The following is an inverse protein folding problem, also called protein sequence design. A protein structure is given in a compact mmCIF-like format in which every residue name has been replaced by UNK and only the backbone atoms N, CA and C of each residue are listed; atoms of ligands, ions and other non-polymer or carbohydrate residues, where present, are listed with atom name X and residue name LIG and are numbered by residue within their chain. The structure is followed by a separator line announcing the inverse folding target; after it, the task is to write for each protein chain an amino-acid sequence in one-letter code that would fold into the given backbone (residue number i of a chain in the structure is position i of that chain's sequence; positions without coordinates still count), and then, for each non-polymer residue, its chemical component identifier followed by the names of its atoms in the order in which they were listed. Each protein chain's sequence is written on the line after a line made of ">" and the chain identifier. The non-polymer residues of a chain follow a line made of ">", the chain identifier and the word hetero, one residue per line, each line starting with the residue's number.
data_IF_193588158548
#
_entry.id   IF_193588158548
#
_cell.length_a   1.000
_cell.length_b   1.000
_cell.length_c   1.000
_cell.angle_alpha   90.00
_cell.angle_beta   90.00
_cell.angle_gamma   90.00
#
_symmetry.space_group_name_H-M   'P 1'
#
loop_
_entity.id
_entity.type
_entity.pdbx_description
1 polymer ?
#
# COMPACT_ATOMS: atom_id res chain seq x y z
N UNK A 1 6.13 4.92 -10.87
CA UNK A 1 5.48 3.99 -11.23
C UNK A 1 5.22 3.09 -10.32
N UNK A 2 4.32 2.76 -9.15
CA UNK A 2 3.56 1.81 -7.92
C UNK A 2 3.52 0.81 -8.27
N UNK A 3 3.68 -0.25 -9.24
CA UNK A 3 2.81 -1.64 -9.86
C UNK A 3 2.65 -2.27 -8.65
N UNK A 4 3.72 -2.60 -8.18
CA UNK A 4 3.71 -3.78 -6.92
C UNK A 4 2.99 -3.54 -5.75
N UNK A 5 3.23 -1.86 -5.34
CA UNK A 5 2.01 -1.56 -4.14
C UNK A 5 0.43 -1.64 -4.76
N UNK A 6 0.31 -1.22 -6.00
CA UNK A 6 -1.15 -1.49 -6.61
C UNK A 6 -1.46 -3.11 -6.85
N UNK A 7 -0.79 -3.86 -6.78
CA UNK A 7 -0.60 -5.23 -6.24
C UNK A 7 -0.88 -6.07 -5.28
N UNK A 8 -0.04 -5.76 -4.37
CA UNK A 8 -0.73 -5.94 -3.02
C UNK A 8 -1.70 -5.36 -2.48
N UNK A 9 -2.19 -4.25 -2.64
CA UNK A 9 -3.58 -3.65 -2.31
C UNK A 9 -4.51 -4.84 -2.84
N UNK A 10 -4.77 -4.90 -4.05
CA UNK A 10 -5.37 -5.57 -5.04
C UNK A 10 -5.51 -7.74 -4.38
N UNK A 11 -4.36 -7.77 -4.29
CA UNK A 11 -4.11 -9.48 -3.65
C UNK A 11 -5.35 -8.86 -1.83
N UNK A 12 -5.13 -7.95 -1.71
CA UNK A 12 -5.95 -7.67 -0.02
C UNK A 12 -7.43 -7.61 -0.50
N UNK A 13 -7.79 -6.79 -1.50
CA UNK A 13 -9.46 -6.80 -2.06
C UNK A 13 -9.65 -8.45 -1.88
N UNK A 14 -9.21 -8.92 -2.68
CA UNK A 14 -8.98 -10.79 -2.86
C UNK A 14 -9.24 -11.19 -1.85
N UNK A 15 -8.36 -11.20 -1.28
CA UNK A 15 -8.44 -12.40 0.20
C UNK A 15 -9.48 -11.45 0.89
N UNK A 16 -9.89 -10.31 1.29
CA UNK A 16 -10.52 -10.06 2.20
C UNK A 16 -12.26 -9.89 1.46
N UNK A 17 -12.50 -10.24 0.14
CA UNK A 17 -13.59 -10.75 -0.18
C UNK A 17 -14.32 -12.08 -0.51
N UNK A 18 -13.03 -12.67 -0.43
CA UNK A 18 -13.12 -14.44 -0.39
C UNK A 18 -12.88 -15.42 0.83
N UNK A 19 -12.55 -14.73 1.85
CA UNK A 19 -12.79 -14.95 3.81
C UNK A 19 -13.64 -15.26 3.59
N UNK A 20 -14.77 -14.75 3.65
CA UNK A 20 -16.05 -15.46 3.88
C UNK A 20 -16.68 -16.96 3.64
N UNK A 21 -16.42 -16.94 2.39
CA UNK A 21 -16.72 -18.31 1.09
C UNK A 21 -15.99 -19.15 1.65
N UNK A 22 -14.64 -19.10 2.15
CA UNK A 22 -13.54 -19.95 2.51
C UNK A 22 -13.02 -19.96 4.04
N UNK A 23 -13.73 -19.86 4.96
CA UNK A 23 -13.15 -19.73 6.46
C UNK A 23 -12.09 -20.42 7.12
N UNK A 24 -12.32 -21.50 6.63
CA UNK A 24 -11.13 -22.55 7.45
C UNK A 24 -10.44 -23.20 6.59
N UNK A 25 -10.30 -22.70 5.46
CA UNK A 25 -9.12 -23.39 4.42
C UNK A 25 -8.58 -21.76 3.27
N UNK A 26 -7.64 -22.24 2.35
CA UNK A 26 -6.64 -21.19 1.68
C UNK A 26 -8.38 -20.95 0.60
N UNK A 27 -7.79 -19.76 0.10
CA UNK A 27 -9.17 -19.50 -0.77
C UNK A 27 -7.79 -20.16 -2.11
N UNK A 28 -8.07 -20.42 -3.42
CA UNK A 28 -7.64 -20.82 -4.54
C UNK A 28 -6.68 -19.36 -4.75
N UNK A 29 -5.70 -20.28 -5.78
CA UNK A 29 -4.57 -19.23 -5.84
C UNK A 29 -5.02 -18.73 -6.99
N UNK A 30 -5.60 -19.31 -8.06
CA UNK A 30 -6.07 -19.22 -9.05
C UNK A 30 -7.18 -17.70 -9.01
N UNK A 31 -8.67 -17.81 -7.96
CA UNK A 31 -9.67 -17.11 -8.30
C UNK A 31 -8.89 -15.97 -7.23
N UNK A 32 -8.25 -15.51 -6.32
CA UNK A 32 -7.53 -14.51 -5.84
C UNK A 32 -7.40 -13.71 -6.60
N UNK A 33 -6.33 -14.32 -7.40
CA UNK A 33 -5.40 -13.57 -8.92
C UNK A 33 -6.37 -13.11 -9.60
N UNK A 34 -7.42 -13.98 -10.31
CA UNK A 34 -8.63 -13.29 -11.13
C UNK A 34 -9.46 -12.23 -10.94
N UNK A 35 -9.56 -12.52 -9.49
CA UNK A 35 -10.55 -11.17 -8.90
C UNK A 35 -9.92 -10.12 -8.32
N UNK A 36 -8.51 -9.88 -8.60
CA UNK A 36 -7.96 -9.15 -7.90
C UNK A 36 -7.21 -8.02 -9.37
N UNK A 37 -7.44 -8.90 -10.36
CA UNK A 37 -7.25 -8.10 -12.01
C UNK A 37 -8.25 -7.68 -12.60
N UNK A 38 -9.59 -8.66 -12.63
CA UNK A 38 -11.18 -7.66 -12.21
C UNK A 38 -10.98 -6.51 -12.13
N UNK A 39 -11.04 -6.34 -10.52
CA UNK A 39 -10.84 -5.13 -9.41
C UNK A 39 -9.70 -3.87 -10.48
N UNK A 40 -8.62 -4.25 -10.44
CA UNK A 40 -7.51 -3.22 -11.41
C UNK A 40 -8.38 -2.92 -12.67
N UNK A 41 -8.41 -3.76 -13.67
CA UNK A 41 -9.49 -3.39 -14.93
C UNK A 41 -10.34 -2.53 -14.33
N UNK A 42 -11.34 -3.05 -14.22
CA UNK A 42 -12.70 -2.57 -13.89
C UNK A 42 -12.52 -0.94 -13.44
N UNK A 43 -11.27 -0.95 -12.01
CA UNK A 43 -11.22 0.57 -11.76
C UNK A 43 -10.43 1.63 -13.04
N UNK A 44 -9.41 1.03 -13.39
CA UNK A 44 -9.04 1.63 -14.45
C UNK A 44 -10.01 2.19 -15.91
N UNK A 45 -10.62 1.17 -15.90
CA UNK A 45 -12.07 1.79 -17.05
C UNK A 45 -12.81 2.71 -16.32
N UNK A 46 -12.91 2.87 -15.07
CA UNK A 46 -13.84 3.78 -14.33
C UNK A 46 -12.94 5.00 -14.12
N UNK A 47 -11.66 5.15 -14.10
CA UNK A 47 -10.49 6.65 -13.92
C UNK A 47 -10.59 6.53 -15.59
N UNK A 48 -10.47 6.02 -16.63
CA UNK A 48 -10.30 6.37 -17.84
C UNK A 48 -11.47 6.71 -18.51
N UNK A 49 -13.08 6.75 -18.01
CA UNK A 49 -14.18 6.98 -18.61
C UNK A 49 -14.44 8.73 -17.82
N UNK A 50 -14.39 8.60 -16.39
CA UNK A 50 -14.73 9.90 -15.53
C UNK A 50 -13.75 9.75 -14.45
N UNK A 51 -12.90 10.79 -14.03
CA UNK A 51 -12.30 11.49 -13.13
C UNK A 51 -13.47 12.06 -11.60
N UNK A 52 -14.83 12.52 -12.65
CA UNK A 52 -15.59 13.06 -11.11
C UNK A 52 -16.36 11.66 -10.41
N UNK A 53 -16.75 10.75 -11.24
CA UNK A 53 -17.25 9.30 -11.15
C UNK A 53 -15.80 8.76 -10.52
N UNK A 54 -15.21 8.70 -10.61
CA UNK A 54 -13.68 8.15 -9.72
C UNK A 54 -13.50 8.99 -8.44
N UNK A 55 -13.61 10.39 -8.36
CA UNK A 55 -13.36 10.92 -6.81
C UNK A 55 -14.37 10.36 -5.87
N UNK A 56 -15.96 10.54 -6.44
CA UNK A 56 -17.05 10.70 -5.63
C UNK A 56 -17.08 9.00 -5.32
N UNK A 57 -16.73 8.39 -5.91
CA UNK A 57 -16.70 6.63 -5.25
C UNK A 57 -15.59 6.79 -3.99
N UNK A 58 -14.60 7.31 -4.58
CA UNK A 58 -13.25 7.35 -3.45
C UNK A 58 -13.89 7.63 -1.97
N UNK A 59 -14.72 9.38 -2.32
CA UNK A 59 -15.05 9.99 -1.19
C UNK A 59 -15.88 9.09 0.14
N UNK A 60 -16.79 8.10 -1.01
CA UNK A 60 -17.91 7.58 0.00
C UNK A 60 -17.30 6.29 0.36
N UNK A 61 -16.12 5.60 0.02
CA UNK A 61 -15.12 4.70 0.37
C UNK A 61 -14.18 4.42 1.55
N UNK A 62 -13.91 6.62 1.46
CA UNK A 62 -13.12 6.78 2.66
C UNK A 62 -13.59 6.79 3.45
N UNK A 63 -15.10 7.32 3.96
CA UNK A 63 -15.97 7.27 4.84
C UNK A 63 -16.32 6.05 5.38
N UNK A 64 -16.70 5.28 4.40
CA UNK A 64 -16.79 3.83 4.66
C UNK A 64 -15.33 2.97 5.82
N UNK A 65 -14.37 3.10 5.34
CA UNK A 65 -12.84 2.87 6.06
C UNK A 65 -13.14 3.74 7.11
N UNK A 66 -12.88 4.44 7.48
CA UNK A 66 -13.29 5.36 9.01
C UNK A 66 -14.01 4.76 9.98
N UNK A 67 -15.22 4.55 9.65
CA UNK A 67 -16.62 4.19 10.17
C UNK A 67 -16.05 2.49 10.69
N UNK A 68 -15.01 1.55 9.54
CA UNK A 68 -15.16 -0.04 10.23
C UNK A 68 -13.45 0.17 10.98
N UNK A 69 -13.09 1.10 10.84
CA UNK A 69 -11.98 1.73 11.94
C UNK A 69 -12.65 1.60 13.52
N UNK A 70 -13.16 2.82 13.28
CA UNK A 70 -14.05 3.69 14.46
C UNK A 70 -14.51 2.05 14.94
N UNK A 71 -15.52 1.07 14.71
CA UNK A 71 -16.17 0.12 15.19
C UNK A 71 -14.76 -0.87 15.71
N UNK A 72 -13.93 -0.91 15.15
CA UNK A 72 -13.33 -2.27 15.41
C UNK A 72 -12.71 -1.73 16.90
N UNK A 73 -11.83 -0.28 17.12
CA UNK A 73 -11.52 0.60 18.13
C UNK A 73 -12.36 0.38 19.41
N UNK A 74 -13.43 0.79 18.94
CA UNK A 74 -15.26 0.38 20.10
C UNK A 74 -14.89 -0.54 20.99
N UNK A 75 -15.36 -2.04 19.81
CA UNK A 75 -15.23 -2.82 20.27
C UNK A 75 -14.07 -3.28 21.28
N UNK A 76 -13.22 -2.93 20.46
CA UNK A 76 -12.02 -3.41 21.11
C UNK A 76 -11.91 -2.81 22.98
N UNK A 77 -11.77 -1.80 22.94
CA UNK A 77 -12.12 -0.98 24.29
C UNK A 77 -13.39 -1.54 24.77
N UNK A 78 -14.69 -1.65 24.59
CA UNK A 78 -15.65 -2.81 25.39
C UNK A 78 -15.38 -3.61 25.83
N UNK A 79 -13.87 -4.81 25.06
CA UNK A 79 -13.92 -6.00 25.21
C UNK A 79 -12.42 -5.63 26.37
N UNK A 80 -11.67 -5.02 26.39
CA UNK A 80 -10.57 -4.26 27.93
C UNK A 80 -11.55 -4.04 28.96
N UNK A 81 -12.48 -3.05 28.71
CA UNK A 81 -13.57 -2.91 29.63
C UNK A 81 -14.41 -3.70 30.57
N UNK A 82 -14.76 -5.55 29.72
CA UNK A 82 -15.01 -6.47 30.22
C UNK A 82 -14.16 -7.44 30.59
N UNK A 83 -12.87 -7.10 30.97
CA UNK A 83 -11.70 -7.69 31.74
C UNK A 83 -11.06 -8.60 30.78
N UNK A 84 -11.28 -8.60 29.20
CA UNK A 84 -10.49 -9.04 28.20
C UNK A 84 -8.91 -8.57 27.92
N UNK A 85 -8.25 -8.44 28.48
CA UNK A 85 -7.10 -7.66 28.62
C UNK A 85 -6.03 -8.76 28.92
N UNK A 86 -5.91 -9.98 29.10
CA UNK A 86 -5.06 -10.86 29.78
C UNK A 86 -3.67 -10.88 28.38
N UNK A 87 -4.10 -10.65 27.55
CA UNK A 87 -2.66 -10.39 26.70
C UNK A 87 -2.38 -9.44 26.06
N UNK A 88 -2.38 -7.98 26.89
CA UNK A 88 -1.83 -7.22 26.99
C UNK A 88 -1.48 -7.09 28.18
N UNK A 89 -1.32 -7.77 29.03
CA UNK A 89 -0.55 -8.17 30.41
C UNK A 89 0.84 -7.57 30.20
N UNK A 90 1.99 -6.90 30.59
CA UNK A 90 3.31 -6.90 30.59
C UNK A 90 3.94 -8.27 31.04
N UNK A 91 3.10 -9.16 31.40
CA UNK A 91 3.77 -10.01 31.60
C UNK A 91 4.22 -11.20 30.89
N UNK A 92 2.65 -10.82 29.69
CA UNK A 92 2.96 -11.93 28.76
C UNK A 92 3.11 -11.45 27.56
N UNK A 93 2.80 -9.89 27.40
CA UNK A 93 2.78 -9.48 26.10
C UNK A 93 4.58 -9.30 26.09
N UNK A 94 5.34 -9.27 26.66
CA UNK A 94 6.72 -9.03 26.42
C UNK A 94 7.67 -10.46 26.94
N UNK A 95 6.91 -11.50 26.96
CA UNK A 95 7.06 -12.69 26.88
C UNK A 95 7.90 -13.67 25.52
N UNK A 96 9.19 -13.53 25.10
CA UNK A 96 8.98 -13.70 23.63
C UNK A 96 9.54 -15.44 23.53
N UNK A 97 9.20 -15.59 23.02
CA UNK A 97 9.58 -17.34 22.95
C UNK A 97 11.10 -17.48 22.52
N UNK A 98 11.37 -16.49 21.41
CA UNK A 98 13.12 -16.15 20.63
C UNK A 98 13.21 -14.85 21.36
N UNK A 99 14.45 -14.57 21.64
CA UNK A 99 14.64 -13.05 21.64
C UNK A 99 14.99 -12.80 19.70
N UNK A 100 14.13 -11.62 19.52
CA UNK A 100 14.29 -11.13 18.14
C UNK A 100 15.64 -10.37 17.41
N UNK A 101 16.13 -10.96 16.57
CA UNK A 101 17.56 -10.93 16.34
C UNK A 101 16.90 -9.20 15.35
N UNK A 102 17.99 -8.29 15.18
CA UNK A 102 18.24 -7.19 14.83
C UNK A 102 17.59 -6.86 13.08
N UNK A 103 17.87 -8.17 12.49
CA UNK A 103 17.21 -8.36 10.90
C UNK A 103 15.54 -8.83 11.37
N UNK A 104 15.20 -9.03 12.19
CA UNK A 104 13.63 -9.83 12.57
C UNK A 104 12.91 -8.29 12.70
N UNK A 105 13.73 -7.18 13.36
CA UNK A 105 12.93 -5.64 13.92
C UNK A 105 13.16 -4.61 12.43
N UNK A 106 14.03 -5.23 11.77
CA UNK A 106 14.36 -4.33 10.35
C UNK A 106 13.18 -4.82 9.95
N UNK A 107 13.31 -6.05 9.75
CA UNK A 107 11.97 -6.64 8.93
C UNK A 107 10.54 -6.00 9.39
N UNK A 108 9.96 -6.32 10.55
CA UNK A 108 8.96 -5.61 11.05
C UNK A 108 9.02 -3.82 11.30
N UNK A 109 9.74 -3.28 11.19
CA UNK A 109 9.51 -1.89 10.13
C UNK A 109 9.33 -1.86 9.04
N UNK A 110 9.93 -2.64 8.00
CA UNK A 110 9.57 -2.44 6.86
C UNK A 110 8.11 -2.62 6.44
N UNK A 111 7.93 -3.83 7.29
CA UNK A 111 6.18 -3.99 7.38
C UNK A 111 5.13 -2.69 8.15
N UNK A 112 5.57 -2.49 8.98
CA UNK A 112 4.84 -1.45 9.81
C UNK A 112 4.67 -0.27 8.35
N UNK A 113 5.56 0.04 7.71
CA UNK A 113 6.23 1.25 6.82
C UNK A 113 5.32 1.39 5.39
N UNK A 114 4.98 0.27 5.64
CA UNK A 114 3.88 -0.51 4.44
C UNK A 114 2.40 0.38 4.56
N UNK A 115 2.52 -0.10 6.21
CA UNK A 115 0.68 1.03 6.41
C UNK A 115 0.54 2.31 6.38
N UNK A 116 1.67 2.71 6.38
CA UNK A 116 1.89 4.41 6.46
C UNK A 116 2.45 4.97 5.18
N UNK A 117 2.30 3.95 4.00
CA UNK A 117 2.25 4.63 2.73
C UNK A 117 1.63 5.51 2.48
N UNK A 118 1.93 6.24 1.19
CA UNK A 118 1.03 7.38 0.50
C UNK A 118 1.30 8.67 1.31
N UNK A 119 1.98 9.08 2.16
CA UNK A 119 2.28 10.55 2.92
C UNK A 119 3.09 10.89 1.76
N UNK A 120 3.49 10.64 0.76
CA UNK A 120 4.63 11.17 -0.04
C UNK A 120 3.06 11.65 -1.46
N UNK A 121 2.45 11.38 -1.34
CA UNK A 121 1.27 11.89 -2.23
C UNK A 121 0.77 13.21 -2.24
N UNK A 122 0.99 13.99 -1.17
CA UNK A 122 0.76 15.12 -0.84
C UNK A 122 1.80 15.74 -1.83
N UNK A 123 2.46 15.73 -2.03
CA UNK A 123 3.66 16.39 -2.95
C UNK A 123 3.60 16.47 -3.90
N UNK A 124 2.41 15.53 -4.80
CA UNK A 124 2.24 15.60 -6.23
C UNK A 124 0.91 16.49 -6.42
N UNK A 125 0.06 16.62 -5.59
CA UNK A 125 -1.30 17.74 -5.62
C UNK A 125 -0.89 18.61 -4.62
N UNK A 126 0.18 19.40 -4.32
CA UNK A 126 0.70 20.35 -4.12
C UNK A 126 -0.17 21.80 -4.54
N UNK A 127 0.24 21.58 -5.91
CA UNK A 127 -0.82 22.97 -6.66
C UNK A 127 -1.70 22.82 -6.62
N UNK A 128 -2.62 21.99 -6.41
CA UNK A 128 -4.00 22.03 -6.24
C UNK A 128 -4.76 22.61 -4.89
N UNK A 129 -3.25 22.79 -3.96
CA UNK A 129 -3.96 22.90 -2.37
C UNK A 129 -4.22 24.51 -1.68
N UNK A 130 -4.98 25.11 -1.77
CA UNK A 130 -5.07 26.15 -1.38
C UNK A 130 -3.85 26.79 -0.29
N UNK A 131 -3.64 27.83 -0.56
CA UNK A 131 -1.76 28.38 0.50
C UNK A 131 -0.98 26.84 0.96
N UNK A 132 -0.52 26.54 0.46
CA UNK A 132 0.28 25.05 0.41
C UNK A 132 1.40 25.19 1.49
N UNK A 133 1.70 26.80 1.47
CA UNK A 133 2.75 27.07 1.98
C UNK A 133 2.80 26.92 3.96
N UNK A 134 0.82 26.91 4.71
CA UNK A 134 0.79 26.83 5.58
C UNK A 134 0.36 25.69 5.50
N UNK A 135 -1.27 25.12 4.98
CA UNK A 135 -2.02 24.07 5.08
C UNK A 135 -1.45 22.90 4.87
N UNK A 136 -0.44 22.74 4.09
CA UNK A 136 0.80 21.58 3.78
C UNK A 136 1.28 20.54 4.92
N UNK A 137 2.25 22.02 5.83
CA UNK A 137 2.29 21.52 7.06
C UNK A 137 1.45 20.92 8.06
N UNK A 138 0.48 21.71 7.97
CA UNK A 138 -0.84 21.71 9.32
C UNK A 138 -1.46 20.06 8.99
N UNK A 139 -1.43 19.92 7.74
CA UNK A 139 -2.10 18.74 7.52
C UNK A 139 -1.12 17.36 7.60
N UNK A 140 -0.02 17.43 7.48
CA UNK A 140 1.15 16.49 8.05
C UNK A 140 0.99 16.50 9.56
N UNK A 141 1.21 17.20 10.44
CA UNK A 141 0.95 17.53 11.76
C UNK A 141 -0.03 16.88 12.22
N UNK A 142 -1.20 17.30 11.71
CA UNK A 142 -2.41 16.68 12.19
C UNK A 142 -2.72 15.46 11.82
N UNK A 143 -2.70 14.88 10.38
CA UNK A 143 -2.90 13.30 9.84
C UNK A 143 -1.41 12.48 10.47
N UNK A 144 -0.80 12.81 10.61
CA UNK A 144 0.33 11.25 10.97
C UNK A 144 -0.04 11.33 12.38
N UNK A 145 -0.08 12.09 13.40
CA UNK A 145 0.02 11.31 14.80
C UNK A 145 -1.65 10.73 15.00
N UNK A 146 -2.57 11.54 13.94
CA UNK A 146 -4.16 11.44 14.29
C UNK A 146 -4.01 9.48 13.42
N UNK A 147 -3.00 8.96 12.71
CA UNK A 147 -3.13 8.07 11.92
C UNK A 147 -2.50 6.80 12.96
N UNK A 148 -1.26 7.31 13.40
CA UNK A 148 -0.56 6.63 14.34
C UNK A 148 -1.74 5.65 15.73
N UNK A 149 -2.26 6.95 16.19
CA UNK A 149 -3.33 6.89 16.84
C UNK A 149 -4.10 5.88 16.58
N UNK A 150 -4.73 6.03 15.50
CA UNK A 150 -5.99 4.77 15.04
C UNK A 150 -5.24 3.83 14.74
N UNK A 151 -3.91 3.36 14.46
CA UNK A 151 -3.42 2.54 13.97
C UNK A 151 -3.14 1.47 15.55
N UNK A 152 -2.36 2.25 16.54
CA UNK A 152 -2.05 1.75 17.95
C UNK A 152 -3.27 1.63 18.61
N UNK A 153 -4.72 1.91 18.52
CA UNK A 153 -5.59 1.47 18.89
C UNK A 153 -6.38 0.57 18.27
N UNK A 154 -6.20 0.33 16.99
CA UNK A 154 -6.44 -1.14 16.54
C UNK A 154 -5.59 -2.46 16.66
N UNK A 155 -4.05 -2.07 16.87
CA UNK A 155 -3.55 -3.40 16.93
C UNK A 155 -3.60 -3.66 18.55
N UNK A 156 -4.11 -2.53 19.28
CA UNK A 156 -4.78 -2.97 21.15
C UNK A 156 -6.05 -3.86 21.02
N UNK A 157 -6.85 -3.48 20.00
CA UNK A 157 -8.30 -4.11 19.83
C UNK A 157 -7.94 -5.80 19.49
N UNK A 158 -7.35 -5.92 18.69
CA UNK A 158 -6.92 -6.72 18.07
C UNK A 158 -6.12 -8.17 18.89
N UNK A 159 -5.72 -7.69 20.01
CA UNK A 159 -4.26 -8.19 21.10
C UNK A 159 -5.63 -8.51 21.89
N UNK A 160 -6.67 -7.44 22.39
CA UNK A 160 -7.52 -7.79 23.30
C UNK A 160 -8.63 -9.31 23.05
N UNK A 161 -8.62 -9.49 22.02
CA UNK A 161 -10.27 -10.40 21.51
C UNK A 161 -9.34 -11.90 21.01
N UNK A 162 -7.98 -11.81 20.40
CA UNK A 162 -7.40 -12.73 19.48
C UNK A 162 -5.86 -13.17 20.71
N UNK A 163 -5.51 -14.24 20.30
CA UNK A 163 -3.77 -14.95 20.88
C UNK A 163 -3.38 -14.29 19.21
N UNK A 164 -1.90 -14.45 19.81
CA UNK A 164 -0.90 -14.32 18.47
C UNK A 164 -0.51 -14.92 17.89
N UNK A 165 -1.00 -15.97 17.90
CA UNK A 165 -0.95 -17.27 17.03
C UNK A 165 -2.15 -17.46 16.45
N UNK A 166 -3.55 -17.04 17.05
CA UNK A 166 -4.49 -16.73 16.03
C UNK A 166 -4.19 -15.68 14.86
N UNK A 167 -3.47 -14.81 14.98
CA UNK A 167 -3.53 -13.75 14.30
C UNK A 167 -2.50 -14.11 13.41
N UNK A 168 -1.23 -14.69 13.42
CA UNK A 168 -0.32 -15.24 12.87
C UNK A 168 -0.89 -16.06 11.68
N UNK A 169 -2.09 -17.34 12.24
CA UNK A 169 -2.74 -18.16 11.43
C UNK A 169 -3.79 -17.50 10.10
N UNK A 170 -3.72 -16.19 10.56
CA UNK A 170 -4.71 -15.61 9.72
C UNK A 170 -4.64 -14.71 8.38
N UNK A 171 -4.96 -15.09 7.85
CA UNK A 171 -5.35 -14.51 6.01
C UNK A 171 -5.96 -13.18 5.77
N UNK A 172 -7.17 -12.78 6.79
CA UNK A 172 -7.85 -11.40 6.82
C UNK A 172 -8.09 -11.17 8.28
N UNK A 173 -7.20 -10.56 9.33
CA UNK A 173 -7.20 -10.22 10.80
C UNK A 173 -8.70 -9.69 11.08
N UNK A 174 -9.09 -8.61 10.34
CA UNK A 174 -10.08 -7.80 10.45
C UNK A 174 -11.74 -9.08 10.19
N UNK A 175 -11.58 -9.63 9.47
CA UNK A 175 -12.27 -10.62 9.51
C UNK A 175 -12.19 -11.47 10.26
N UNK A 176 -11.77 -11.90 10.84
CA UNK A 176 -11.94 -13.03 11.97
C UNK A 176 -12.10 -12.49 13.39
N UNK A 177 -11.92 -10.97 13.58
CA UNK A 177 -12.39 -10.23 14.67
C UNK A 177 -13.96 -10.06 14.40
N UNK A 178 -14.31 -9.99 13.68
CA UNK A 178 -15.81 -9.48 13.01
C UNK A 178 -16.58 -10.93 13.77
N UNK A 179 -15.44 -12.15 12.96
CA UNK A 179 -16.48 -13.54 13.34
C UNK A 179 -16.21 -13.69 14.96
N UNK A 180 -15.42 -13.54 15.73
CA UNK A 180 -15.21 -13.60 16.84
C UNK A 180 -16.51 -12.72 17.60
N UNK A 181 -16.33 -11.33 17.44
CA UNK A 181 -16.86 -10.58 18.45
C UNK A 181 -18.34 -9.63 17.65
N UNK A 182 -18.44 -9.55 16.68
CA UNK A 182 -19.54 -8.96 15.78
C UNK A 182 -20.58 -10.18 15.23
N UNK A 183 -21.03 -11.49 15.62
CA UNK A 183 -22.01 -12.71 15.09
C UNK A 183 -22.44 -12.27 13.98
N UNK A 184 -23.71 -11.44 13.80
CA UNK A 184 -24.65 -11.49 12.69
C UNK A 184 -23.74 -10.25 12.42
N UNK A 185 -23.28 -9.70 12.86
CA UNK A 185 -22.51 -8.09 11.65
C UNK A 185 -21.21 -8.65 11.40
N UNK A 186 -20.56 -9.93 11.63
CA UNK A 186 -19.21 -10.40 10.58
C UNK A 186 -19.13 -9.83 9.31
N UNK A 187 -20.32 -10.01 8.47
CA UNK A 187 -20.37 -9.44 6.90
C UNK A 187 -20.03 -8.10 6.44
N UNK A 188 -20.61 -6.88 7.56
CA UNK A 188 -19.62 -5.94 7.64
C UNK A 188 -18.34 -5.56 7.16
N UNK A 189 -17.65 -6.65 8.14
CA UNK A 189 -15.94 -6.17 7.91
C UNK A 189 -15.38 -6.41 6.83
N UNK A 190 -15.80 -7.82 5.97
CA UNK A 190 -15.16 -7.95 4.57
C UNK A 190 -15.69 -6.86 3.69
N UNK A 191 -16.25 -6.86 3.92
CA UNK A 191 -17.43 -5.55 2.68
C UNK A 191 -16.74 -4.00 3.04
N UNK A 192 -16.24 -3.68 4.52
CA UNK A 192 -16.12 -2.48 4.58
C UNK A 192 -14.31 -2.47 4.14
N UNK A 193 -13.45 -3.54 4.44
CA UNK A 193 -12.23 -3.80 4.04
C UNK A 193 -12.04 -3.42 2.60
N UNK A 194 -12.46 -4.28 2.06
CA UNK A 194 -13.05 -4.00 0.57
C UNK A 194 -13.47 -3.29 -0.32
N UNK A 195 -14.19 -2.24 0.25
CA UNK A 195 -14.47 -0.84 -0.34
C UNK A 195 -13.17 -0.08 0.20
N UNK A 196 -12.44 -0.03 1.23
CA UNK A 196 -11.04 0.48 1.85
C UNK A 196 -10.01 0.03 0.50
N UNK A 197 -9.55 -1.28 0.85
CA UNK A 197 -8.77 -1.59 -0.58
C UNK A 197 -9.11 -1.27 -2.11
N UNK A 198 -10.72 -0.76 -2.43
CA UNK A 198 -10.97 -0.64 -3.68
C UNK A 198 -10.67 0.99 -3.58
N UNK A 199 -10.62 1.59 -2.91
CA UNK A 199 -10.48 3.05 -2.57
C UNK A 199 -9.06 3.21 -2.65
N UNK A 200 -8.43 2.52 -2.02
CA UNK A 200 -6.96 2.31 -1.99
C UNK A 200 -6.44 2.38 -3.47
N UNK A 201 -6.92 1.77 -4.14
CA UNK A 201 -6.39 1.31 -5.36
C UNK A 201 -6.67 2.72 -6.66
N UNK A 202 -7.66 3.01 -6.44
CA UNK A 202 -8.22 4.00 -6.99
C UNK A 202 -7.32 5.23 -7.01
N UNK A 203 -6.78 5.79 -5.77
CA UNK A 203 -6.10 6.55 -5.75
C UNK A 203 -4.78 6.48 -6.17
N UNK A 204 -3.97 5.17 -6.08
CA UNK A 204 -2.80 4.84 -6.35
C UNK A 204 -3.09 5.15 -8.08
N UNK A 205 -3.95 4.93 -8.84
CA UNK A 205 -4.54 5.10 -10.34
C UNK A 205 -4.10 7.20 -10.36
N UNK A 206 -4.66 7.75 -9.40
CA UNK A 206 -4.45 9.01 -9.68
C UNK A 206 -3.91 9.45 -9.52
N UNK A 207 -2.71 9.19 -8.56
CA UNK A 207 -1.44 9.69 -7.99
C UNK A 207 -0.11 8.94 -9.56
N UNK A 208 0.00 7.68 -9.67
CA UNK A 208 0.67 7.11 -10.71
C UNK A 208 0.61 7.92 -12.35
N UNK A 209 -0.67 8.25 -12.73
CA UNK A 209 -0.95 8.96 -13.60
C UNK A 209 -0.16 10.35 -13.89
N UNK A 210 -0.77 11.09 -12.49
CA UNK A 210 0.52 12.32 -12.40
C UNK A 210 1.87 12.61 -12.92
N UNK A 211 2.45 11.27 -12.24
CA UNK A 211 3.73 11.49 -11.61
C UNK A 211 4.06 11.06 -13.51
N UNK A 212 3.85 10.07 -14.37
CA UNK A 212 3.80 9.95 -15.71
C UNK A 212 3.43 10.93 -16.52
N UNK A 213 2.63 11.77 -16.19
CA UNK A 213 2.27 13.30 -16.97
C UNK A 213 3.47 14.02 -17.02
N UNK A 214 3.90 14.39 -15.38
CA UNK A 214 5.19 15.46 -15.53
C UNK A 214 6.53 14.73 -15.70
N UNK A 215 6.65 13.50 -16.06
CA UNK A 215 7.70 13.20 -16.20
C UNK A 215 7.82 12.65 -17.82
N UNK A 216 6.79 12.44 -18.57
CA UNK A 216 6.80 12.92 -20.23
C UNK A 216 6.77 14.71 -20.48
N UNK A 217 6.52 15.49 -20.04
CA UNK A 217 6.41 16.84 -20.08
C UNK A 217 8.21 17.10 -20.13
N UNK A 218 9.19 17.04 -19.03
CA UNK A 218 10.33 16.87 -18.90
C UNK A 218 11.35 16.12 -19.96
N UNK A 219 10.31 15.27 -20.30
CA UNK A 219 11.22 14.88 -21.46
C UNK A 219 11.94 13.22 -21.04
N UNK A 220 11.88 13.18 -20.21
CA UNK A 220 12.43 11.85 -19.13
C UNK A 220 11.46 10.36 -20.06
N UNK A 221 9.84 10.99 -20.03
CA UNK A 221 9.32 9.59 -21.02
C UNK A 221 8.73 10.12 -22.05
N UNK A 222 8.31 8.96 -22.80
CA UNK A 222 8.22 9.13 -24.50
C UNK A 222 6.48 10.60 -24.49
N UNK A 223 6.15 11.19 -25.29
CA UNK A 223 5.34 11.87 -25.03
C UNK A 223 4.20 11.73 -25.49
N UNK A 224 4.15 10.10 -25.98
CA UNK A 224 1.96 9.49 -25.87
C UNK A 224 2.01 9.38 -24.39
N UNK A 225 2.94 9.35 -23.22
CA UNK A 225 2.41 9.32 -21.56
C UNK A 225 1.68 11.07 -21.54
N UNK A 226 2.13 11.88 -21.67
CA UNK A 226 1.61 13.06 -21.30
C UNK A 226 0.08 13.46 -22.37
N UNK A 227 -0.26 12.74 -23.20
CA UNK A 227 -1.55 12.88 -23.86
C UNK A 227 -2.69 13.07 -23.00
N UNK A 228 -3.49 13.88 -23.12
CA UNK A 228 -4.75 14.06 -22.26
C UNK A 228 -5.88 13.95 -23.22
N UNK A 229 -7.12 12.70 -22.44
CA UNK A 229 -8.41 13.07 -23.66
C UNK A 229 -9.35 13.75 -23.33
N UNK A 230 -9.36 14.40 -25.16
CA UNK A 230 -10.16 15.75 -25.43
C UNK A 230 -11.52 15.71 -24.51
N UNK A 231 -12.26 15.19 -24.25
CA UNK A 231 -13.54 15.03 -23.98
C UNK A 231 -14.01 15.05 -22.76
N UNK A 232 -13.07 13.92 -21.70
CA UNK A 232 -13.16 13.37 -20.17
C UNK A 232 -12.22 14.11 -19.64
N UNK A 233 -10.81 14.59 -20.18
CA UNK A 233 -9.78 15.10 -19.69
C UNK A 233 -8.82 14.08 -18.51
N UNK A 234 -8.82 12.88 -19.37
CA UNK A 234 -7.96 11.44 -18.54
C UNK A 234 -7.31 11.31 -18.94
N UNK A 235 -5.89 10.82 -18.71
CA UNK A 235 -4.42 10.49 -19.11
C UNK A 235 -4.44 9.01 -19.07
N UNK A 236 -5.43 8.32 -20.00
CA UNK A 236 -5.76 7.41 -20.73
C UNK A 236 -4.15 6.62 -21.06
N UNK A 237 -3.27 6.72 -21.65
CA UNK A 237 -2.10 6.44 -22.06
C UNK A 237 -1.29 5.73 -20.85
N UNK A 238 -1.51 6.85 -20.04
CA UNK A 238 -0.59 6.83 -18.70
C UNK A 238 -1.14 5.89 -18.11
N UNK A 239 -2.83 5.62 -17.82
CA UNK A 239 -2.98 5.03 -16.95
C UNK A 239 -3.27 3.24 -18.18
N UNK A 240 -2.72 3.04 -19.11
CA UNK A 240 -2.85 1.96 -19.97
C UNK A 240 -1.41 1.41 -19.49
N UNK A 241 -0.03 2.12 -19.41
CA UNK A 241 1.14 1.41 -19.15
C UNK A 241 1.11 1.27 -17.51
N UNK A 242 0.55 1.62 -16.95
CA UNK A 242 0.32 1.79 -15.50
C UNK A 242 -0.54 -0.07 -15.05
N UNK A 243 -1.57 -0.24 -15.72
CA UNK A 243 -2.34 -1.45 -15.69
C UNK A 243 -1.27 -2.45 -16.67
N UNK A 244 -0.55 -1.91 -18.01
CA UNK A 244 -0.10 -2.79 -18.52
C UNK A 244 1.68 -3.59 -17.91
N UNK A 245 1.99 -2.85 -16.79
CA UNK A 245 2.75 -2.99 -15.94
C UNK A 245 2.53 -4.02 -14.79
N UNK A 246 1.00 -3.70 -14.00
CA UNK A 246 0.65 -4.19 -13.31
C UNK A 246 0.29 -5.99 -13.53
N UNK A 247 -0.34 -5.49 -14.81
CA UNK A 247 -0.78 -7.33 -15.37
C UNK A 247 0.02 -8.11 -15.37
N UNK A 248 1.09 -8.36 -15.57
CA UNK A 248 2.46 -9.19 -15.37
C UNK A 248 2.56 -9.30 -14.42
N UNK A 249 3.06 -8.86 -13.33
CA UNK A 249 2.66 -8.94 -12.17
C UNK A 249 1.44 -9.88 -11.29
N UNK A 250 0.44 -9.70 -11.67
CA UNK A 250 -1.16 -10.32 -11.49
C UNK A 250 -0.63 -12.31 -12.34
N UNK A 251 0.02 -12.25 -13.46
CA UNK A 251 -0.10 -13.08 -14.26
C UNK A 251 0.83 -14.12 -14.86
N UNK A 252 1.76 -13.67 -14.07
CA UNK A 252 2.85 -14.68 -14.62
C UNK A 252 2.93 -15.27 -13.57
N UNK A 253 2.62 -15.24 -11.95
CA UNK A 253 2.05 -15.98 -11.07
C UNK A 253 1.33 -17.11 -11.09
N UNK A 254 0.36 -17.03 -12.37
CA UNK A 254 -0.46 -18.40 -12.82
C UNK A 254 0.54 -19.35 -13.46
N UNK A 255 1.42 -18.63 -14.51
CA UNK A 255 2.14 -19.40 -15.08
C UNK A 255 3.59 -20.31 -14.46
N UNK A 256 3.96 -19.82 -13.61
CA UNK A 256 4.48 -20.83 -12.87
C UNK A 256 4.29 -21.74 -12.25
N UNK A 257 3.18 -22.44 -12.22
CA UNK A 257 2.57 -23.67 -11.64
C UNK A 257 2.32 -24.58 -13.03
N UNK A 258 2.45 -23.96 -14.64
CA UNK A 258 1.93 -24.34 -15.61
C UNK A 258 3.55 -24.71 -16.40
N UNK A 259 4.51 -24.36 -16.01
CA UNK A 259 5.99 -24.25 -16.19
C UNK A 259 6.80 -25.43 -15.36
N UNK A 260 6.09 -25.82 -14.60
CA UNK A 260 6.72 -27.19 -14.09
C UNK A 260 6.33 -28.28 -14.79
N UNK A 261 5.34 -27.96 -15.80
CA UNK A 261 4.73 -28.98 -16.72
C UNK A 261 5.32 -29.41 -18.41
N UNK A 262 5.95 -28.13 -18.59
CA UNK A 262 6.27 -28.41 -20.08
C UNK A 262 7.29 -27.32 -20.40
N UNK A 263 8.21 -27.96 -20.46
CA UNK A 263 10.00 -27.87 -20.78
C UNK A 263 9.40 -27.03 -22.76
N UNK A 264 10.30 -26.16 -23.24
CA UNK A 264 9.83 -26.10 -24.58
C UNK A 264 9.87 -24.80 -25.42
N UNK A 265 10.85 -23.79 -25.46
CA UNK A 265 10.96 -23.31 -26.52
C UNK A 265 10.55 -21.85 -26.80
N UNK A 266 11.20 -20.36 -26.58
CA UNK A 266 10.45 -19.56 -26.98
C UNK A 266 11.48 -18.93 -27.55
N UNK A 267 11.03 -17.76 -28.66
CA UNK A 267 11.73 -17.29 -29.98
C UNK A 267 12.12 -15.97 -29.43
N UNK A 268 13.41 -15.34 -30.75
CA UNK A 268 14.24 -14.17 -29.78
C UNK A 268 13.86 -12.86 -30.26
N UNK A 269 12.67 -13.00 -31.03
CA UNK A 269 12.78 -11.25 -31.28
C UNK A 269 12.12 -10.05 -30.67
N UNK A 270 11.10 -10.33 -29.69
CA UNK A 270 10.43 -9.34 -28.54
C UNK A 270 11.44 -9.28 -27.75
N UNK A 271 12.37 -9.62 -27.49
CA UNK A 271 13.25 -9.55 -26.21
C UNK A 271 13.53 -8.07 -25.67
N UNK A 272 14.11 -7.22 -26.99
CA UNK A 272 15.04 -6.09 -26.50
C UNK A 272 14.32 -4.88 -25.78
N UNK A 273 12.94 -4.48 -25.98
CA UNK A 273 12.51 -3.07 -25.47
C UNK A 273 11.91 -3.92 -23.56
N UNK A 274 11.49 -4.90 -23.78
CA UNK A 274 10.91 -5.97 -22.88
C UNK A 274 11.65 -6.06 -21.38
N UNK A 275 12.96 -6.03 -21.74
CA UNK A 275 14.18 -6.78 -21.03
C UNK A 275 14.33 -6.55 -19.44
N UNK A 276 14.27 -5.32 -19.20
CA UNK A 276 14.21 -4.39 -17.74
C UNK A 276 13.30 -5.07 -17.00
N UNK A 277 11.47 -5.24 -17.71
CA UNK A 277 10.46 -5.47 -17.08
C UNK A 277 10.41 -7.39 -17.18
N UNK A 278 10.47 -7.82 -17.66
CA UNK A 278 11.11 -9.20 -17.91
C UNK A 278 12.04 -9.14 -16.52
N UNK A 279 12.92 -8.95 -16.36
CA UNK A 279 14.00 -9.15 -15.17
C UNK A 279 12.93 -8.64 -13.66
N UNK A 280 12.49 -7.91 -13.98
CA UNK A 280 11.59 -7.13 -13.08
C UNK A 280 10.59 -7.79 -12.41
N UNK A 281 9.62 -8.82 -13.69
CA UNK A 281 8.94 -9.63 -13.52
C UNK A 281 9.70 -10.91 -13.25
N UNK A 282 10.87 -11.00 -13.64
CA UNK A 282 11.73 -12.65 -13.12
C UNK A 282 12.02 -12.87 -11.67
N UNK A 283 12.71 -11.17 -11.01
CA UNK A 283 12.33 -11.19 -9.20
C UNK A 283 11.67 -11.33 -8.74
N UNK A 284 9.86 -10.94 -9.47
CA UNK A 284 9.02 -10.78 -8.59
C UNK A 284 8.16 -12.59 -8.63
N UNK A 285 8.15 -13.08 -9.47
CA UNK A 285 7.89 -13.89 -10.16
C UNK A 285 8.68 -15.24 -8.81
N UNK A 286 10.07 -14.56 -8.51
CA UNK A 286 10.63 -15.35 -7.23
C UNK A 286 10.08 -15.72 -5.86
N UNK A 287 9.12 -14.45 -5.43
CA UNK A 287 9.79 -13.61 -4.29
C UNK A 287 7.49 -14.56 -3.72
N UNK A 288 6.51 -14.60 -4.66
CA UNK A 288 5.89 -15.71 -4.54
C UNK A 288 4.51 -15.00 -3.34
N UNK A 289 5.17 -14.27 -2.16
CA UNK A 289 4.27 -13.84 -1.17
C UNK A 289 3.49 -12.49 -0.35
N UNK A 290 2.76 -12.22 -0.57
CA UNK A 290 2.40 -10.91 0.06
C UNK A 290 3.41 -10.21 0.81
N UNK A 291 3.75 -10.79 1.82
CA UNK A 291 4.75 -10.19 3.36
C UNK A 291 6.26 -10.29 2.45
N UNK A 292 6.87 -10.59 1.19
CA UNK A 292 8.25 -10.88 0.46
C UNK A 292 7.74 -10.02 -0.40
N UNK A 293 6.53 -9.39 -0.99
CA UNK A 293 6.62 -8.40 -1.90
C UNK A 293 6.69 -7.12 -0.99
N UNK A 294 5.91 -6.58 0.02
CA UNK A 294 5.74 -5.77 1.14
C UNK A 294 7.06 -5.25 1.41
N UNK A 295 7.97 -6.65 1.67
CA UNK A 295 9.48 -5.99 2.45
C UNK A 295 9.98 -5.31 1.20
N UNK A 296 10.31 -6.02 0.16
CA UNK A 296 10.76 -5.08 -1.30
C UNK A 296 10.34 -3.75 -1.83
N UNK A 297 8.98 -3.59 -1.53
CA UNK A 297 8.75 -2.63 -1.86
C UNK A 297 9.02 -1.85 -0.72
N UNK A 298 9.27 -1.64 0.02
CA UNK A 298 9.53 -1.06 1.52
C UNK A 298 10.94 -0.87 1.45
N UNK A 299 11.54 -1.39 1.10
CA UNK A 299 12.84 -1.30 1.18
C UNK A 299 13.66 -0.45 -0.07
N UNK A 300 13.13 -0.87 -1.41
CA UNK A 300 13.07 0.25 -2.60
C UNK A 300 12.74 1.45 -2.21
N UNK A 301 11.47 1.76 -1.37
CA UNK A 301 11.16 3.05 -0.90
C UNK A 301 11.69 3.63 -0.53
N UNK A 302 12.29 2.97 0.94
CA UNK A 302 13.52 3.60 2.03
C UNK A 302 14.74 3.96 1.40
N UNK A 303 15.40 3.34 0.76
CA UNK A 303 16.63 3.85 -0.72
C UNK A 303 16.22 4.87 -1.32
N UNK A 304 14.88 5.14 -1.70
CA UNK A 304 14.44 6.62 -2.56
C UNK A 304 13.94 7.37 -1.59
N UNK A 305 14.00 7.50 -0.66
CA UNK A 305 14.09 8.31 0.70
C UNK A 305 14.93 8.92 1.28
N UNK A 306 16.07 8.05 1.49
CA UNK A 306 17.64 7.95 1.63
C UNK A 306 17.87 9.66 0.48
N UNK A 307 17.68 8.85 -0.94
CA UNK A 307 18.53 9.75 -1.82
C UNK A 307 18.06 11.42 -1.89
N UNK A 308 16.89 11.50 -1.60
CA UNK A 308 15.76 12.16 -1.83
C UNK A 308 16.61 13.30 -0.51
N UNK A 309 16.44 12.91 0.90
CA UNK A 309 16.87 13.79 2.26
C UNK A 309 18.37 14.39 1.69
N UNK A 310 19.08 13.27 1.28
CA UNK A 310 20.48 13.34 1.36
C UNK A 310 20.64 14.30 0.24
N UNK A 311 19.96 14.77 -0.76
CA UNK A 311 19.98 15.73 -1.85
C UNK A 311 19.20 16.89 -0.96
N UNK A 312 18.47 17.11 -0.80
CA UNK A 312 18.25 18.13 0.28
C UNK A 312 19.15 18.40 0.89
N UNK A 313 19.76 17.63 1.90
CA UNK A 313 20.82 18.20 2.43
C UNK A 313 22.22 18.97 2.10
N UNK A 314 22.26 17.80 1.04
CA UNK A 314 23.61 18.64 -0.13
C UNK A 314 22.94 19.84 -0.49
N UNK A 315 21.31 19.84 -1.15
CA UNK A 315 21.09 21.60 -1.56
C UNK A 315 21.89 22.62 -0.49
N UNK A 316 21.25 22.34 0.94
CA UNK A 316 20.93 23.18 1.48
C UNK A 316 22.67 23.84 1.93
N UNK A 317 23.72 22.95 1.48
CA UNK A 317 25.22 22.99 2.15
C UNK A 317 25.39 23.57 0.51
N UNK A 318 24.67 23.28 -0.84
CA UNK A 318 25.56 24.05 -2.05
C UNK A 318 24.67 25.38 -2.37
N UNK A 319 23.48 25.83 -1.67
CA UNK A 319 22.81 26.54 -2.54
C UNK A 319 21.72 27.06 -1.38
N UNK A 320 22.57 27.82 -0.15
CA UNK A 320 21.99 28.26 1.13
C UNK A 320 20.67 29.49 0.85
N UNK A 321 21.11 30.27 -0.17
CA UNK A 321 20.00 31.70 -0.88
C UNK A 321 19.03 31.15 -1.62
N UNK A 322 18.85 30.11 -1.86
CA UNK A 322 17.40 29.85 -2.40
C UNK A 322 16.41 30.02 -1.59
N UNK A 323 15.39 31.16 -2.27
CA UNK A 323 14.23 31.18 -1.45
C UNK A 323 13.31 29.83 -1.35
N UNK A 324 12.92 29.80 0.56
CA UNK A 324 12.70 28.33 0.57
C UNK A 324 10.84 28.83 1.50
N UNK A 325 10.16 28.54 0.78
CA UNK A 325 8.51 28.77 1.59
C UNK A 325 8.88 28.32 3.13
N UNK A 326 9.02 26.96 3.11
CA UNK A 326 8.79 26.40 3.78
C UNK A 326 10.62 25.56 4.38
N UNK A 327 10.84 26.02 6.43
CA UNK A 327 11.98 25.25 6.51
C UNK A 327 11.56 24.74 7.66
N UNK A 328 12.50 23.80 7.57
CA UNK A 328 12.10 22.63 9.00
C UNK A 328 13.36 22.29 9.14
N UNK A 329 13.60 22.15 10.59
CA UNK A 329 14.82 21.59 11.65
C UNK A 329 15.87 20.61 11.16
N UNK A 330 17.15 20.83 10.91
CA UNK A 330 18.15 20.27 10.18
C UNK A 330 17.89 18.69 11.33
N UNK A 331 17.94 18.88 12.54
CA UNK A 331 18.15 17.42 13.28
C UNK A 331 16.92 16.48 12.79
N UNK A 332 15.58 17.05 12.25
CA UNK A 332 14.62 16.06 11.62
C UNK A 332 15.06 15.21 10.84
N UNK A 333 15.77 15.63 9.79
CA UNK A 333 16.13 15.85 8.40
C UNK A 333 17.26 13.97 8.88
N UNK A 334 18.58 14.55 9.82
CA UNK A 334 19.11 13.75 10.33
C UNK A 334 18.81 12.65 11.04
N UNK A 335 18.17 12.71 11.77
CA UNK A 335 17.46 11.45 12.98
C UNK A 335 16.31 10.05 11.82
N UNK A 336 15.90 10.90 10.63
CA UNK A 336 14.98 10.33 9.73
C UNK A 336 16.07 9.45 8.97
N UNK A 337 17.24 10.00 8.25
CA UNK A 337 17.69 9.53 7.85
C UNK A 337 18.91 7.98 8.48
N UNK A 338 19.23 8.47 9.65
CA UNK A 338 19.67 7.46 10.63
C UNK A 338 18.71 6.06 11.16
N UNK A 339 17.57 6.89 11.56
CA UNK A 339 16.69 5.34 11.18
C UNK A 339 16.28 5.08 10.23
N UNK A 340 15.93 5.23 9.02
CA UNK A 340 15.61 5.00 8.15
C UNK A 340 16.97 4.03 7.38
N UNK A 341 18.61 3.93 7.59
CA UNK A 341 19.41 3.45 7.09
C UNK A 341 19.42 2.44 8.33
N UNK A 342 19.51 2.30 9.32
CA UNK A 342 19.67 1.17 10.49
C UNK A 342 18.30 0.30 10.23
N UNK A 343 16.77 1.22 9.56
CA UNK A 343 16.21 -0.39 8.80
C UNK A 343 16.17 -0.95 7.96
N UNK A 344 17.20 -0.31 7.12
CA UNK A 344 17.50 -0.77 5.84
C UNK A 344 19.15 -2.00 6.01
N UNK A 345 19.64 -2.01 7.51
CA UNK A 345 21.35 -2.36 7.46
C UNK A 345 20.59 -3.99 7.92
#
# INVERSE_FOLDING_TARGET
>A
MYPTTLAVIALTFSNYVLQPAFQNCLPPYIATRLLATICILFLTWVNCSSVRWATRIQDVFTVGKLLALALIIVVGLVQICRGHYDALRPSVAFEFSQDPSVGQIALAFLQASFAYSGWNFLNYVTEEVVEPRKNLPRAIYISIPLVTLVYTMTNIAYFSSMTPEELLASNAVAVTFGEKLLGMFSWVMPISVALSTFGGINGYLFTSSRLCFSGAREGHLPYLLAMIHLKNCTPIPALLVCVSTVLPVLSTLSNATMTQSKTGKMSPHDTMSHVPQCIATIVILCIGEMHNLINYVSFINYLSYGVTIAGLLYLRKKRPNLARPIKVNMLIHHLHDFLGCAAVL
#
